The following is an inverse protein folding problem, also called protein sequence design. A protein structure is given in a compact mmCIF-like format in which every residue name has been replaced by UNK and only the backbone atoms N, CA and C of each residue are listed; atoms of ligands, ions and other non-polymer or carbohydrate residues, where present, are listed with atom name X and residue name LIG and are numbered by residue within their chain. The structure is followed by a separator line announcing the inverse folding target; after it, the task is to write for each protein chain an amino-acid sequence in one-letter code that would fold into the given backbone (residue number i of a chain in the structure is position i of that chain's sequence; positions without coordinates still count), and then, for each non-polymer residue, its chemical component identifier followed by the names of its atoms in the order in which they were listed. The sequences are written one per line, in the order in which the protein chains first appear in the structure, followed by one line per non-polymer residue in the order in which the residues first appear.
data_IF_563042093836
#
_entry.id   IF_563042093836
#
_cell.length_a   1.000
_cell.length_b   1.000
_cell.length_c   1.000
_cell.angle_alpha   90.00
_cell.angle_beta   90.00
_cell.angle_gamma   90.00
#
_symmetry.space_group_name_H-M   'P 1'
#
loop_
_entity.id
_entity.type
_entity.pdbx_description
1 polymer ?
#
# COMPACT_ATOMS: atom_id res chain seq x y z
N UNK A 1 25.93 -41.55 21.44
CA UNK A 1 26.20 -40.22 20.26
C UNK A 1 24.76 -40.11 19.70
N UNK A 2 23.82 -39.44 19.94
CA UNK A 2 22.54 -39.68 19.59
C UNK A 2 22.13 -38.45 18.52
N UNK A 3 22.30 -38.84 17.06
CA UNK A 3 22.28 -37.95 15.86
C UNK A 3 20.71 -37.54 15.95
N UNK A 4 20.73 -36.22 16.68
CA UNK A 4 19.02 -35.47 16.65
C UNK A 4 18.69 -35.90 15.14
N UNK A 5 17.59 -36.16 14.62
CA UNK A 5 16.89 -36.33 13.42
C UNK A 5 16.31 -34.72 13.47
N UNK A 6 16.83 -33.89 12.75
CA UNK A 6 16.20 -32.25 12.87
C UNK A 6 15.38 -32.59 11.99
N UNK A 7 13.89 -32.11 12.55
CA UNK A 7 12.86 -32.10 11.57
C UNK A 7 12.52 -31.08 10.16
N UNK A 8 12.82 -31.10 9.13
CA UNK A 8 13.00 -30.46 7.96
C UNK A 8 12.05 -28.72 8.22
N UNK A 9 10.70 -29.02 8.87
CA UNK A 9 10.16 -27.89 9.96
C UNK A 9 10.54 -26.98 10.38
N UNK A 10 11.72 -27.53 11.04
CA UNK A 10 12.37 -26.44 12.50
C UNK A 10 13.36 -25.53 11.87
N UNK A 11 13.72 -26.14 10.57
CA UNK A 11 14.90 -25.62 9.69
C UNK A 11 14.22 -24.37 9.13
N UNK A 12 12.91 -24.03 8.52
CA UNK A 12 12.43 -23.21 8.32
C UNK A 12 11.94 -22.19 8.99
N UNK A 13 11.57 -22.57 10.54
CA UNK A 13 10.80 -22.16 11.00
C UNK A 13 11.40 -20.52 11.85
N UNK A 14 12.79 -20.39 11.41
CA UNK A 14 13.18 -18.76 12.16
C UNK A 14 13.05 -18.23 10.89
N UNK A 15 12.89 -18.52 9.54
CA UNK A 15 12.72 -17.94 8.58
C UNK A 15 11.81 -17.68 8.51
N UNK A 16 10.57 -18.28 8.79
CA UNK A 16 9.30 -17.56 8.81
C UNK A 16 8.62 -16.71 9.54
N UNK A 17 9.48 -16.95 10.73
CA UNK A 17 9.66 -15.46 12.02
C UNK A 17 10.00 -14.35 11.42
N UNK A 18 10.81 -14.30 10.33
CA UNK A 18 11.24 -13.10 10.27
C UNK A 18 10.82 -12.74 9.39
N UNK A 19 10.07 -13.19 8.23
CA UNK A 19 9.13 -13.21 7.15
C UNK A 19 7.77 -12.60 7.85
N UNK A 20 7.10 -13.06 9.11
CA UNK A 20 6.02 -12.73 9.63
C UNK A 20 6.40 -11.23 10.23
N UNK A 21 7.45 -10.83 10.95
CA UNK A 21 8.17 -9.71 10.82
C UNK A 21 7.82 -8.38 9.83
N UNK A 22 8.16 -9.14 8.98
CA UNK A 22 8.36 -8.06 7.57
C UNK A 22 6.67 -8.05 6.94
N UNK A 23 5.90 -8.99 7.11
CA UNK A 23 4.56 -8.99 6.90
C UNK A 23 4.13 -7.74 7.85
N UNK A 24 4.07 -7.86 9.03
CA UNK A 24 3.59 -6.82 9.71
C UNK A 24 3.73 -5.40 9.94
N UNK A 25 5.51 -4.86 9.32
CA UNK A 25 5.77 -4.07 8.80
C UNK A 25 5.30 -3.51 7.39
N UNK A 26 5.15 -4.06 6.21
CA UNK A 26 3.79 -3.99 5.33
C UNK A 26 3.13 -3.67 5.60
N UNK A 27 1.85 -3.94 6.41
CA UNK A 27 0.34 -4.18 6.92
C UNK A 27 1.16 -2.91 7.63
N UNK A 28 2.40 -1.70 8.70
CA UNK A 28 1.98 -1.48 9.14
C UNK A 28 1.71 0.10 8.48
N UNK A 29 3.09 0.03 7.19
CA UNK A 29 3.29 1.06 6.17
C UNK A 29 2.30 1.26 5.31
N UNK A 30 1.18 0.29 5.18
CA UNK A 30 0.08 0.22 4.25
C UNK A 30 -0.97 1.38 4.97
N UNK A 31 -1.02 0.77 6.14
CA UNK A 31 -1.81 1.97 7.22
C UNK A 31 -1.63 3.10 7.45
N UNK A 32 -0.30 3.02 7.62
CA UNK A 32 0.09 4.59 7.34
C UNK A 32 0.52 5.54 6.18
N UNK A 33 0.15 4.97 5.38
CA UNK A 33 0.19 5.44 3.59
C UNK A 33 -1.08 5.56 3.63
N UNK A 34 -2.33 5.13 3.85
CA UNK A 34 -3.54 5.07 3.75
C UNK A 34 -3.72 6.46 4.65
N UNK A 35 -3.47 6.90 5.62
CA UNK A 35 -3.70 8.05 6.37
C UNK A 35 -3.52 9.47 5.57
N UNK A 36 -2.08 9.16 5.48
CA UNK A 36 -1.50 10.31 4.29
C UNK A 36 -2.63 10.49 3.22
N UNK A 37 -2.84 9.20 2.37
CA UNK A 37 -4.11 9.45 1.19
C UNK A 37 -5.65 10.15 2.07
N UNK A 38 -5.83 9.49 2.83
CA UNK A 38 -7.10 10.18 3.60
C UNK A 38 -6.75 12.06 4.02
N UNK A 39 -5.95 12.24 4.34
CA UNK A 39 -5.60 13.90 4.70
C UNK A 39 -5.71 14.52 3.12
N UNK A 40 -4.87 13.94 2.49
CA UNK A 40 -5.05 14.57 1.20
C UNK A 40 -6.23 14.65 0.80
N UNK A 41 -7.21 13.94 0.56
CA UNK A 41 -9.23 13.27 -0.06
C UNK A 41 -9.75 14.79 1.01
N UNK A 42 -9.13 15.02 2.49
CA UNK A 42 -10.13 16.10 2.81
C UNK A 42 -9.49 17.34 2.36
N UNK A 43 -8.20 17.47 2.22
CA UNK A 43 -7.88 18.77 1.69
C UNK A 43 -8.41 18.39 0.28
N UNK A 44 -8.65 17.85 -0.82
CA UNK A 44 -8.63 18.24 -2.12
C UNK A 44 -10.59 18.19 -1.88
N UNK A 45 -11.43 17.74 -1.59
CA UNK A 45 -12.75 17.80 -0.88
C UNK A 45 -13.31 19.60 -0.37
N UNK A 46 -11.98 19.71 0.62
CA UNK A 46 -12.10 21.54 1.28
C UNK A 46 -11.65 22.22 -0.02
N UNK A 47 -10.78 22.24 -0.91
CA UNK A 47 -10.46 23.09 -1.96
C UNK A 47 -10.88 22.35 -3.31
N UNK A 48 -11.90 21.85 -3.33
CA UNK A 48 -12.55 21.62 -4.82
C UNK A 48 -11.87 20.73 -5.98
N UNK A 49 -10.70 20.17 -5.33
CA UNK A 49 -9.75 19.73 -6.18
C UNK A 49 -10.54 18.37 -6.79
N UNK A 50 -10.32 17.86 -7.82
CA UNK A 50 -10.36 16.33 -8.27
C UNK A 50 -10.11 15.22 -7.71
N UNK A 51 -10.72 13.86 -6.95
CA UNK A 51 -10.11 13.27 -6.56
C UNK A 51 -9.53 12.34 -7.38
N UNK A 52 -9.65 12.30 -8.93
CA UNK A 52 -8.67 11.20 -9.52
C UNK A 52 -8.16 12.58 -10.61
N UNK A 53 -6.45 12.26 -10.43
CA UNK A 53 -5.59 12.61 -10.90
C UNK A 53 -4.74 11.52 -11.41
N UNK A 54 -5.22 11.15 -12.68
CA UNK A 54 -4.65 10.29 -13.48
C UNK A 54 -2.75 10.48 -13.98
N UNK A 55 -2.58 11.70 -14.07
CA UNK A 55 -1.10 11.67 -14.49
C UNK A 55 -0.32 11.63 -13.05
N UNK A 56 -0.90 11.68 -11.81
CA UNK A 56 -0.19 11.81 -10.66
C UNK A 56 0.22 10.18 -10.60
N UNK A 57 -0.69 9.71 -10.53
CA UNK A 57 -0.87 7.52 -10.49
C UNK A 57 0.18 6.83 -11.61
N UNK A 58 0.11 7.61 -12.87
CA UNK A 58 1.21 7.33 -13.71
C UNK A 58 2.61 7.71 -13.64
N UNK A 59 2.54 8.55 -13.28
CA UNK A 59 4.01 9.25 -13.33
C UNK A 59 4.56 8.19 -11.53
N UNK A 60 3.66 7.71 -10.34
CA UNK A 60 3.68 7.30 -9.38
C UNK A 60 4.46 5.53 -10.03
N UNK A 61 3.53 4.91 -10.84
CA UNK A 61 3.78 3.95 -10.86
C UNK A 61 5.15 3.52 -11.89
N UNK A 62 5.44 4.66 -12.89
CA UNK A 62 6.64 4.62 -13.76
C UNK A 62 8.14 4.88 -13.29
N UNK A 63 8.18 5.79 -11.86
CA UNK A 63 8.89 5.71 -10.71
C UNK A 63 9.14 4.59 -9.91
N UNK A 64 8.16 3.88 -9.51
CA UNK A 64 8.30 2.86 -9.37
C UNK A 64 8.55 1.58 -9.39
N UNK A 65 7.88 1.97 -11.01
CA UNK A 65 8.43 0.80 -11.74
C UNK A 65 10.44 0.50 -11.94
N UNK A 66 10.69 1.76 -11.88
CA UNK A 66 12.16 2.19 -12.46
C UNK A 66 12.80 1.73 -11.58
N UNK A 67 12.05 2.27 -9.60
CA UNK A 67 12.85 1.39 -8.85
C UNK A 67 13.01 0.44 -8.28
N UNK A 68 12.02 -0.59 -8.72
CA UNK A 68 11.67 -1.81 -8.40
C UNK A 68 13.45 -2.74 -8.77
N UNK A 69 14.05 -2.31 -9.29
CA UNK A 69 15.47 -2.85 -10.10
C UNK A 69 16.82 -2.91 -8.99
N UNK A 70 15.96 -1.65 -8.66
CA UNK A 70 17.06 -1.22 -7.41
C UNK A 70 17.37 -1.95 -6.01
N UNK A 71 15.86 -1.97 -6.02
CA UNK A 71 15.72 -3.10 -4.83
C UNK A 71 15.84 -4.39 -4.96
N UNK A 72 15.93 -5.27 -6.45
CA UNK A 72 16.14 -6.36 -6.63
C UNK A 72 14.31 -6.74 -6.66
N UNK A 73 13.72 -6.42 -7.29
CA UNK A 73 12.34 -6.28 -7.52
C UNK A 73 12.33 -6.49 -8.99
N UNK A 74 11.30 -7.56 -9.59
CA UNK A 74 10.75 -7.37 -10.87
C UNK A 74 9.66 -6.48 -11.34
N UNK A 75 10.17 -5.36 -12.16
CA UNK A 75 9.11 -4.10 -12.20
C UNK A 75 8.02 -4.55 -12.10
N UNK A 76 7.83 -5.51 -13.38
CA UNK A 76 5.93 -5.95 -13.43
C UNK A 76 4.94 -6.35 -11.82
N UNK A 77 6.22 -6.81 -11.21
CA UNK A 77 5.56 -7.90 -10.08
C UNK A 77 5.04 -6.26 -8.82
N UNK A 78 6.23 -5.43 -8.91
CA UNK A 78 6.01 -4.02 -7.89
C UNK A 78 5.18 -3.35 -8.52
N UNK A 79 4.85 -2.95 -9.86
CA UNK A 79 3.63 -1.89 -10.82
C UNK A 79 2.42 -2.70 -10.35
N UNK A 80 2.10 -4.30 -10.06
CA UNK A 80 1.29 -5.18 -9.90
C UNK A 80 0.53 -4.90 -8.72
N UNK A 81 1.47 -5.16 -7.41
CA UNK A 81 1.23 -4.58 -5.96
C UNK A 81 1.09 -3.05 -5.85
N UNK A 82 1.51 -1.97 -6.51
CA UNK A 82 1.40 -0.80 -6.53
C UNK A 82 0.04 -0.17 -7.10
N UNK A 83 -0.29 -1.08 -7.79
CA UNK A 83 -1.78 -0.84 -8.66
C UNK A 83 -2.87 -1.22 -7.36
N UNK A 84 -2.98 -2.16 -7.27
CA UNK A 84 -3.71 -3.26 -5.94
C UNK A 84 -3.61 -1.43 -4.96
N UNK A 85 -2.91 -1.12 -4.51
CA UNK A 85 -2.33 0.12 -3.37
C UNK A 85 -2.95 1.02 -3.59
N UNK A 86 -3.13 1.49 -4.78
CA UNK A 86 -3.47 2.75 -5.68
C UNK A 86 -5.24 2.46 -5.34
N UNK A 87 -5.69 1.44 -6.24
CA UNK A 87 -6.77 0.91 -6.30
C UNK A 87 -7.44 1.16 -4.68
N UNK A 88 -7.14 0.43 -3.77
CA UNK A 88 -7.45 0.41 -2.60
C UNK A 88 -7.82 2.16 -1.93
N UNK A 89 -6.58 2.71 -2.26
CA UNK A 89 -6.87 4.28 -2.07
C UNK A 89 -7.97 5.29 -2.89
N UNK A 90 -7.88 4.85 -4.09
CA UNK A 90 -9.07 5.48 -4.54
C UNK A 90 -10.80 5.31 -4.24
N UNK A 91 -10.45 3.86 -4.07
CA UNK A 91 -11.93 3.16 -3.01
C UNK A 91 -12.41 4.62 -2.39
N UNK A 92 -11.22 4.65 -1.20
CA UNK A 92 -11.41 5.32 0.23
C UNK A 92 -11.41 6.39 0.03
N UNK A 93 -10.91 7.29 -0.91
CA UNK A 93 -10.92 8.71 -0.97
C UNK A 93 -12.51 8.89 -1.92
N UNK A 94 -12.79 8.28 -2.53
CA UNK A 94 -14.37 8.07 -3.23
C UNK A 94 -15.12 8.33 -2.05
N UNK A 95 -15.17 7.74 -1.39
CA UNK A 95 -15.93 7.14 -0.20
C UNK A 95 -15.60 8.59 1.05
N UNK A 96 -14.69 8.97 1.25
CA UNK A 96 -15.04 9.87 2.03
C UNK A 96 -15.32 11.13 0.99
N UNK A 97 -14.84 11.46 0.12
CA UNK A 97 -15.10 12.95 -0.09
C UNK A 97 -16.74 12.79 -0.64
N UNK A 98 -17.18 11.43 -1.02
CA UNK A 98 -18.67 11.70 -1.04
C UNK A 98 -19.61 12.07 0.26
N UNK A 99 -18.97 11.65 1.57
CA UNK A 99 -19.56 12.03 2.77
C UNK A 99 -19.06 13.18 2.97
N UNK A 100 -17.88 13.93 2.95
CA UNK A 100 -18.05 15.38 2.94
C UNK A 100 -18.74 15.98 2.24
N UNK A 101 -18.92 16.50 1.22
CA UNK A 101 -19.94 16.80 0.15
C UNK A 101 -21.51 16.81 1.28
N UNK A 102 -21.99 15.19 1.26
CA UNK A 102 -23.13 15.47 1.98
C UNK A 102 -23.10 16.18 2.83
N UNK A 103 -22.36 15.80 3.73
CA UNK A 103 -21.98 16.95 4.92
C UNK A 103 -22.67 18.41 4.71
N UNK A 104 -21.66 18.65 4.15
CA UNK A 104 -21.94 20.19 3.75
C UNK A 104 -23.12 20.54 2.20
N UNK A 105 -24.11 19.83 2.02
CA UNK A 105 -25.06 19.67 1.35
C UNK A 105 -26.60 20.27 2.37
N UNK A 106 -26.00 19.36 3.86
CA UNK A 106 -27.20 19.51 4.46
C UNK A 106 -27.47 20.24 5.73
N UNK A 107 -26.16 21.55 5.64
CA UNK A 107 -25.48 22.34 6.97
C UNK A 107 -26.15 23.62 5.88
#
# INVERSE_FOLDING_TARGET
MTQSIINKQDILQPYRESLDVINMQILELLSERMKVCMKIAEIKAEQDIPMMQPQRITSLLDMLRDKSTDFGLRPEYTESIFQLVINETCCREEELIDQLLNEKVKK
#
